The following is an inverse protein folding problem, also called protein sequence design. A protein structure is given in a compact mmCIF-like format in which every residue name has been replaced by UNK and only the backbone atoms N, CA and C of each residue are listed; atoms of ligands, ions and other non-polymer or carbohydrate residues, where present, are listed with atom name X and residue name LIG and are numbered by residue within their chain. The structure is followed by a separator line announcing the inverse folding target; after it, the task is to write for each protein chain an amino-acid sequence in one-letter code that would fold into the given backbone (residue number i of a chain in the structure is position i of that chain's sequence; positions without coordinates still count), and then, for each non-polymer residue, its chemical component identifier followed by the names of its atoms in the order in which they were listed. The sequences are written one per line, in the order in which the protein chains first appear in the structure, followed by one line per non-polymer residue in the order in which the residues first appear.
data_IF_116006715299
#
_entry.id   IF_116006715299
#
_cell.length_a   1.000
_cell.length_b   1.000
_cell.length_c   1.000
_cell.angle_alpha   90.00
_cell.angle_beta   90.00
_cell.angle_gamma   90.00
#
_symmetry.space_group_name_H-M   'P 1'
#
loop_
_entity.id
_entity.type
_entity.pdbx_description
1 polymer ?
#
# COMPACT_ATOMS: atom_id res chain seq x y z
N UNK A 1 2.91 5.77 -19.77
CA UNK A 1 2.31 6.18 -21.11
C UNK A 1 2.07 4.54 -21.56
N UNK A 2 0.34 4.33 -22.15
CA UNK A 2 0.36 2.87 -22.96
C UNK A 2 0.29 3.33 -24.33
N UNK A 3 1.12 2.26 -24.81
CA UNK A 3 1.37 2.18 -26.76
C UNK A 3 0.52 0.99 -26.70
N UNK A 4 -0.26 0.94 -27.94
CA UNK A 4 -0.99 -0.45 -28.57
C UNK A 4 -1.22 -1.40 -26.96
N UNK A 5 -1.51 -0.99 -26.37
CA UNK A 5 -2.47 -2.01 -25.01
C UNK A 5 -1.39 -3.01 -23.61
N UNK A 6 -0.18 -2.01 -24.31
CA UNK A 6 0.91 -3.05 -23.42
C UNK A 6 1.82 -1.68 -22.78
N UNK A 7 1.56 -1.51 -21.20
CA UNK A 7 1.95 -0.68 -20.24
C UNK A 7 3.51 -1.17 -20.68
N UNK A 8 4.14 0.20 -21.55
CA UNK A 8 6.08 0.42 -21.20
C UNK A 8 6.34 0.89 -19.99
N UNK A 9 7.27 0.49 -19.46
CA UNK A 9 8.78 0.40 -18.66
C UNK A 9 9.01 1.59 -18.55
N UNK A 10 9.18 2.29 -19.46
CA UNK A 10 9.46 4.46 -19.86
C UNK A 10 8.67 5.22 -18.83
N UNK A 11 7.91 4.94 -18.64
CA UNK A 11 6.74 5.56 -17.57
C UNK A 11 6.86 4.34 -16.24
N UNK A 12 8.39 4.61 -15.66
CA UNK A 12 8.34 4.58 -13.65
C UNK A 12 7.23 6.16 -13.48
N UNK A 13 6.24 6.14 -13.25
CA UNK A 13 5.72 6.87 -13.13
C UNK A 13 6.34 7.43 -11.64
N UNK A 14 7.19 8.35 -11.48
CA UNK A 14 8.19 8.83 -11.02
C UNK A 14 7.13 9.27 -9.96
N UNK A 15 6.85 8.99 -8.49
CA UNK A 15 5.81 9.66 -7.38
C UNK A 15 6.70 11.04 -7.56
N UNK A 16 5.86 12.34 -7.37
CA UNK A 16 6.72 13.39 -7.25
C UNK A 16 7.29 13.24 -6.05
N UNK A 17 8.41 13.75 -6.00
CA UNK A 17 9.17 13.91 -4.46
C UNK A 17 8.52 14.79 -3.41
N UNK A 18 7.21 14.13 -3.13
CA UNK A 18 6.41 14.53 -1.68
C UNK A 18 7.97 14.80 -0.53
N UNK A 19 7.83 15.72 -0.04
CA UNK A 19 8.35 16.20 1.04
C UNK A 19 7.92 14.67 2.28
N UNK A 20 8.73 14.87 3.22
CA UNK A 20 7.89 13.99 4.61
C UNK A 20 6.80 14.76 5.03
N UNK A 21 6.70 16.45 4.69
CA UNK A 21 5.85 16.94 5.60
C UNK A 21 4.29 16.70 4.95
N UNK A 22 4.87 17.08 3.74
CA UNK A 22 3.68 16.63 2.63
C UNK A 22 3.01 15.25 2.74
N UNK A 23 3.79 14.48 3.30
CA UNK A 23 3.40 13.15 3.47
C UNK A 23 2.37 13.16 4.46
N UNK A 24 3.13 13.55 5.68
CA UNK A 24 2.28 13.63 6.96
C UNK A 24 1.06 14.38 6.77
N UNK A 25 0.59 15.71 6.03
CA UNK A 25 0.11 16.33 6.18
C UNK A 25 -1.02 15.43 5.29
N UNK A 26 -1.23 14.24 4.72
CA UNK A 26 -2.04 13.48 3.65
C UNK A 26 -2.37 12.39 4.62
N UNK A 27 -1.29 11.80 5.19
CA UNK A 27 -1.77 11.05 6.24
C UNK A 27 -2.91 11.39 7.64
N UNK A 28 -1.92 12.71 7.91
CA UNK A 28 -3.38 13.47 9.38
C UNK A 28 -4.97 13.93 8.30
N UNK A 29 -4.95 14.35 7.04
CA UNK A 29 -6.30 14.44 6.65
C UNK A 29 -6.84 13.24 6.39
N UNK A 30 -6.48 12.15 6.04
CA UNK A 30 -7.13 10.89 5.75
C UNK A 30 -7.60 10.34 7.36
N UNK A 31 -6.35 10.43 8.35
CA UNK A 31 -6.90 10.09 9.84
C UNK A 31 -8.16 10.87 10.25
N UNK A 32 -8.44 12.16 9.83
CA UNK A 32 -9.65 13.07 10.07
C UNK A 32 -10.87 12.72 9.51
N UNK A 33 -11.03 12.67 8.75
CA UNK A 33 -11.84 12.23 6.82
C UNK A 33 -12.15 11.14 7.93
N UNK A 34 -11.47 9.63 7.91
CA UNK A 34 -11.79 8.47 8.23
C UNK A 34 -11.91 7.54 9.74
N UNK A 35 -12.12 8.83 10.89
CA UNK A 35 -11.47 8.66 12.07
C UNK A 35 -10.75 7.15 12.22
N UNK A 36 -9.70 7.16 11.85
CA UNK A 36 -8.74 6.23 12.20
C UNK A 36 -7.68 6.64 13.08
N UNK A 37 -7.65 6.02 13.82
CA UNK A 37 -6.68 6.00 15.09
C UNK A 37 -5.14 5.90 14.15
N UNK A 38 -4.23 7.66 15.11
CA UNK A 38 -2.84 7.14 14.33
C UNK A 38 -2.14 5.40 14.38
N UNK A 39 -2.67 4.22 15.22
CA UNK A 39 -2.14 3.23 15.61
C UNK A 39 -2.54 2.06 14.61
N UNK A 40 -3.95 2.14 13.48
CA UNK A 40 -3.98 2.03 12.73
C UNK A 40 -3.75 1.55 11.97
N UNK A 41 -2.66 2.64 11.17
CA UNK A 41 -1.43 2.46 10.47
C UNK A 41 -0.06 1.95 11.12
N UNK A 42 -0.87 0.75 11.53
CA UNK A 42 0.39 -0.41 11.58
C UNK A 42 0.96 -1.03 10.55
N UNK A 43 2.61 -0.45 10.69
CA UNK A 43 3.52 -0.85 9.86
C UNK A 43 3.36 -2.73 9.85
N UNK A 44 2.81 -3.43 8.81
CA UNK A 44 2.92 -4.98 9.10
C UNK A 44 4.35 -5.39 8.36
N UNK A 45 5.15 -5.31 9.77
CA UNK A 45 6.53 -6.28 9.38
C UNK A 45 6.73 -7.49 8.62
N UNK A 46 6.35 -7.67 7.13
CA UNK A 46 6.56 -8.73 6.47
C UNK A 46 7.48 -9.87 6.43
N UNK A 47 9.04 -8.99 6.99
CA UNK A 47 10.11 -9.11 6.74
C UNK A 47 10.48 -10.54 7.63
N UNK A 48 10.10 -11.03 8.46
CA UNK A 48 10.20 -12.17 9.16
C UNK A 48 9.49 -13.43 8.56
N UNK A 49 8.51 -13.06 7.37
CA UNK A 49 7.79 -14.14 6.73
C UNK A 49 8.66 -14.43 5.43
N UNK A 50 9.26 -15.32 5.11
CA UNK A 50 9.97 -16.17 3.96
C UNK A 50 9.31 -15.91 2.35
N UNK A 51 7.85 -16.52 2.71
CA UNK A 51 7.58 -16.60 0.86
C UNK A 51 6.10 -15.92 0.97
N UNK A 52 5.79 -15.18 -0.08
CA UNK A 52 4.90 -14.46 -0.96
C UNK A 52 3.23 -15.01 -0.05
N UNK A 53 3.72 -16.68 -0.57
CA UNK A 53 2.13 -17.54 -0.08
C UNK A 53 1.64 -17.39 1.63
N UNK A 54 3.08 -17.23 2.22
CA UNK A 54 2.83 -17.05 3.93
C UNK A 54 2.53 -15.86 4.17
N UNK A 55 2.97 -14.38 3.18
CA UNK A 55 2.55 -13.12 3.64
C UNK A 55 0.97 -13.23 3.20
N UNK A 56 0.32 -13.73 2.75
CA UNK A 56 -0.79 -13.05 2.15
C UNK A 56 -1.91 -14.39 2.99
N UNK A 57 -1.40 -15.41 3.24
CA UNK A 57 -2.09 -16.32 4.13
C UNK A 57 -1.88 -15.47 5.76
N UNK A 58 -1.22 -14.76 5.98
CA UNK A 58 -0.80 -13.84 7.57
C UNK A 58 -2.38 -12.46 7.35
N UNK A 59 -1.87 -12.00 5.81
CA UNK A 59 -2.71 -10.78 5.77
C UNK A 59 -4.31 -11.35 5.81
N UNK A 60 -4.42 -12.88 5.54
CA UNK A 60 -5.69 -12.60 5.17
C UNK A 60 -6.49 -13.11 6.80
N UNK A 61 -5.64 -13.54 7.73
CA UNK A 61 -6.07 -13.68 9.01
C UNK A 61 -6.04 -12.66 9.48
N UNK A 62 -5.92 -11.37 9.21
CA UNK A 62 -5.61 -9.97 9.86
C UNK A 62 -6.47 -9.26 9.16
N UNK A 63 -7.37 -9.60 7.92
CA UNK A 63 -8.52 -9.03 7.28
C UNK A 63 -7.80 -7.68 6.76
N UNK A 64 -6.97 -7.72 6.11
CA UNK A 64 -6.03 -6.64 5.48
C UNK A 64 -5.72 -7.12 3.94
N UNK A 65 -6.30 -7.62 3.32
CA UNK A 65 -6.23 -7.80 2.19
C UNK A 65 -7.85 -8.03 1.36
N UNK A 66 -8.22 -7.70 0.37
CA UNK A 66 -8.86 -8.11 -0.37
C UNK A 66 -9.04 -9.45 -1.02
N UNK A 67 -9.32 -10.60 -0.88
CA UNK A 67 -9.26 -11.43 -1.30
C UNK A 67 -9.99 -11.60 -2.39
N UNK A 68 -11.11 -10.65 -2.99
CA UNK A 68 -11.44 -10.87 -4.90
C UNK A 68 -10.31 -10.65 -5.51
N UNK A 69 -8.95 -10.41 -5.10
CA UNK A 69 -7.99 -10.06 -6.12
C UNK A 69 -6.71 -10.77 -6.32
N UNK A 70 -6.80 -11.97 -5.16
CA UNK A 70 -6.00 -13.36 -4.87
C UNK A 70 -6.20 -14.36 -6.19
N UNK A 71 -5.37 -14.42 -7.11
CA UNK A 71 -5.76 -15.72 -7.94
C UNK A 71 -4.64 -15.83 -8.17
#
# INVERSE_FOLDING_TARGET
KIENGIPRKSAITRVRKISKEQLDQIVENVMRQTNTSPNEFEELDLSEISTINEQIEFLKHQDRIDTMYIT
#
